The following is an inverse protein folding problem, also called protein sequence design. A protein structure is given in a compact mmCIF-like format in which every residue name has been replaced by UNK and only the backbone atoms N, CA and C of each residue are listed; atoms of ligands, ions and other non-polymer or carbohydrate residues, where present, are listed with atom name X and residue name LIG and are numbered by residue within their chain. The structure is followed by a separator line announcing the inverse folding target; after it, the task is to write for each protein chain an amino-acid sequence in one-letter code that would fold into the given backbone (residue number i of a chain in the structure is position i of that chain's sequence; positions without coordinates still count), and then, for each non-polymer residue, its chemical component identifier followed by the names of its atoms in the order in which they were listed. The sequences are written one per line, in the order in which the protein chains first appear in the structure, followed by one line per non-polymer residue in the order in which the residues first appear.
data_IF_367748014666
#
_entry.id   IF_367748014666
#
_cell.length_a   1.000
_cell.length_b   1.000
_cell.length_c   1.000
_cell.angle_alpha   90.00
_cell.angle_beta   90.00
_cell.angle_gamma   90.00
#
_symmetry.space_group_name_H-M   'P 1'
#
loop_
_entity.id
_entity.type
_entity.pdbx_description
1 polymer ?
#
# COMPACT_ATOMS: atom_id res chain seq x y z
N UNK A 1 4.78 -0.34 20.48
CA UNK A 1 3.69 -0.29 20.02
C UNK A 1 4.49 0.71 18.60
N UNK A 2 3.85 0.49 17.37
CA UNK A 2 3.78 1.55 16.47
C UNK A 2 3.10 2.54 16.15
N UNK A 3 3.36 3.86 15.90
CA UNK A 3 2.65 5.12 15.68
C UNK A 3 2.05 4.49 14.46
N UNK A 4 0.33 4.71 14.35
CA UNK A 4 -0.16 5.19 13.33
C UNK A 4 -0.90 6.00 12.76
N UNK A 5 -0.83 6.25 11.97
CA UNK A 5 -1.50 7.67 10.96
C UNK A 5 -2.38 7.14 9.98
N UNK A 6 -3.89 7.88 10.44
CA UNK A 6 -5.06 7.09 9.31
C UNK A 6 -5.55 8.17 8.85
N UNK A 7 -5.53 7.92 7.64
CA UNK A 7 -6.45 9.04 6.53
C UNK A 7 -7.86 8.48 6.70
N UNK A 8 -8.50 9.09 6.62
CA UNK A 8 -10.65 9.01 6.55
C UNK A 8 -10.84 10.59 5.94
N UNK A 9 -12.03 10.20 4.85
CA UNK A 9 -12.64 10.88 4.89
C UNK A 9 -14.61 10.62 5.38
N UNK A 10 -14.12 9.69 6.07
CA UNK A 10 -15.47 8.87 6.74
C UNK A 10 -15.82 9.05 8.41
N UNK A 11 -16.74 10.20 8.84
CA UNK A 11 -17.16 10.51 10.04
C UNK A 11 -16.76 9.07 11.17
N UNK A 12 -17.66 8.03 10.90
CA UNK A 12 -18.34 6.98 11.23
C UNK A 12 -16.99 5.86 11.65
N UNK A 13 -16.00 5.94 10.45
CA UNK A 13 -15.19 5.54 10.55
C UNK A 13 -13.96 6.06 11.75
N UNK A 14 -13.64 7.50 11.55
CA UNK A 14 -13.16 8.33 12.89
C UNK A 14 -13.27 8.27 14.02
N UNK A 15 -14.77 7.91 14.08
CA UNK A 15 -15.22 7.26 15.69
C UNK A 15 -15.12 6.46 15.92
N UNK A 16 -15.11 5.14 14.91
CA UNK A 16 -14.73 4.04 15.49
C UNK A 16 -13.56 3.73 15.63
N UNK A 17 -12.47 4.03 14.69
CA UNK A 17 -11.00 4.03 15.21
C UNK A 17 -10.41 4.83 16.43
N UNK A 18 -11.14 6.32 16.48
CA UNK A 18 -10.98 6.85 18.02
C UNK A 18 -11.36 5.96 18.96
N UNK A 19 -12.32 5.59 19.06
CA UNK A 19 -13.17 4.89 20.28
C UNK A 19 -11.78 3.24 20.52
N UNK A 20 -12.14 2.93 19.36
CA UNK A 20 -10.93 1.52 19.57
C UNK A 20 -9.56 1.82 20.26
N UNK A 21 -9.14 2.79 19.61
CA UNK A 21 -7.85 3.25 20.11
C UNK A 21 -7.90 3.83 21.47
N UNK A 22 -8.49 4.61 22.18
CA UNK A 22 -8.80 4.97 23.39
C UNK A 22 -9.13 3.87 23.88
N UNK A 23 -10.07 2.58 23.87
CA UNK A 23 -9.77 1.43 24.65
C UNK A 23 -8.49 0.70 24.96
N UNK A 24 -7.71 0.80 23.80
CA UNK A 24 -6.51 0.09 23.42
C UNK A 24 -5.08 1.34 24.44
N UNK A 25 -5.87 2.07 24.85
CA UNK A 25 -4.65 3.64 25.49
C UNK A 25 -3.51 3.91 24.57
N UNK A 26 -4.02 4.32 23.03
CA UNK A 26 -3.02 4.29 22.34
C UNK A 26 -3.02 5.51 21.62
N UNK A 27 -4.04 6.93 22.34
CA UNK A 27 -3.96 8.26 21.72
C UNK A 27 -3.02 8.72 21.32
N UNK A 28 -1.81 8.86 22.02
CA UNK A 28 -0.23 9.39 21.61
C UNK A 28 0.17 8.63 20.61
N UNK A 29 -0.16 7.64 20.23
CA UNK A 29 0.21 6.79 19.33
C UNK A 29 -0.79 6.77 17.96
N UNK A 30 -1.58 7.92 17.90
CA UNK A 30 -2.59 7.67 16.73
C UNK A 30 -2.72 9.21 15.93
N UNK A 31 -2.52 9.54 14.80
CA UNK A 31 -2.88 10.63 14.43
C UNK A 31 -4.19 9.91 13.38
N UNK A 32 -5.63 10.97 13.63
CA UNK A 32 -6.14 10.79 12.66
C UNK A 32 -6.08 12.14 11.95
N UNK A 33 -5.92 11.83 10.32
CA UNK A 33 -5.65 12.88 9.85
C UNK A 33 -7.29 12.84 8.82
N UNK A 34 -8.26 13.97 9.09
CA UNK A 34 -9.65 13.74 8.18
C UNK A 34 -9.55 14.74 6.94
N UNK A 35 -9.50 14.13 5.82
CA UNK A 35 -9.41 14.54 4.36
C UNK A 35 -10.57 14.36 3.41
N UNK A 36 -10.17 15.38 2.74
CA UNK A 36 -11.03 15.18 1.88
C UNK A 36 -10.13 14.40 0.14
N UNK A 37 -11.06 13.24 0.34
CA UNK A 37 -10.56 12.45 -0.78
C UNK A 37 -10.02 12.90 -2.31
N UNK A 38 -10.78 13.90 -2.68
CA UNK A 38 -10.08 14.62 -3.98
C UNK A 38 -9.33 15.65 -4.40
N UNK A 39 -8.87 15.63 -2.91
CA UNK A 39 -7.71 16.26 -2.77
C UNK A 39 -6.32 15.78 -3.12
N UNK A 40 -6.19 14.45 -3.54
CA UNK A 40 -5.29 13.42 -3.56
C UNK A 40 -5.07 13.14 -5.02
N UNK A 41 -4.20 13.21 -5.60
CA UNK A 41 -3.97 13.42 -6.99
C UNK A 41 -4.72 11.83 -7.69
N UNK A 42 -4.72 11.04 -7.32
CA UNK A 42 -5.62 9.72 -7.92
C UNK A 42 -7.07 10.16 -7.78
N UNK A 43 -7.57 10.47 -6.79
CA UNK A 43 -8.85 10.87 -7.10
C UNK A 43 -9.17 12.01 -8.47
N UNK A 44 -8.40 12.71 -8.54
CA UNK A 44 -7.99 13.73 -9.77
C UNK A 44 -8.63 12.96 -11.23
N UNK A 45 -7.66 11.57 -11.00
CA UNK A 45 -8.03 11.28 -12.70
C UNK A 45 -9.19 9.66 -12.33
N UNK A 46 -9.96 9.71 -11.40
CA UNK A 46 -11.59 9.10 -11.79
C UNK A 46 -11.88 9.22 -12.96
N UNK A 47 -12.67 10.33 -13.54
CA UNK A 47 -13.11 10.00 -14.95
C UNK A 47 -12.43 9.44 -16.18
N UNK A 48 -11.00 9.90 -15.91
CA UNK A 48 -9.94 8.97 -17.07
C UNK A 48 -10.11 7.19 -16.64
N UNK A 49 -10.11 7.11 -15.48
CA UNK A 49 -10.33 5.38 -15.10
C UNK A 49 -11.59 5.33 -15.62
N UNK A 50 -12.53 5.43 -15.40
CA UNK A 50 -13.93 5.38 -15.95
C UNK A 50 -14.09 5.45 -17.55
N UNK A 51 -13.02 6.29 -18.33
CA UNK A 51 -12.70 6.25 -19.66
C UNK A 51 -11.96 4.78 -19.72
N UNK A 52 -11.25 4.43 -19.66
CA UNK A 52 -10.61 3.64 -19.51
C UNK A 52 -10.95 1.70 -19.66
N UNK A 53 -11.96 1.79 -18.21
CA UNK A 53 -13.17 0.65 -18.25
C UNK A 53 -14.55 0.91 -18.89
N UNK A 54 -14.82 1.82 -19.83
CA UNK A 54 -16.15 1.92 -20.10
C UNK A 54 -15.39 1.45 -21.82
N UNK A 55 -13.93 1.17 -22.41
CA UNK A 55 -13.71 0.84 -23.93
C UNK A 55 -13.97 -0.44 -23.78
N UNK A 56 -14.83 -0.55 -25.11
CA UNK A 56 -15.40 -1.67 -26.11
C UNK A 56 -14.60 -2.70 -25.55
N UNK A 57 -14.10 -4.33 -24.70
CA UNK A 57 -13.82 -5.24 -24.21
C UNK A 57 -12.92 -4.90 -23.62
N UNK A 58 -12.78 -4.22 -22.89
CA UNK A 58 -12.11 -3.73 -21.46
C UNK A 58 -12.57 -4.79 -20.29
N UNK A 59 -11.46 -5.56 -19.88
CA UNK A 59 -12.13 -7.22 -19.08
C UNK A 59 -12.98 -6.28 -17.91
N UNK A 60 -13.84 -7.28 -17.67
CA UNK A 60 -14.37 -6.57 -15.92
C UNK A 60 -13.89 -8.00 -15.06
N UNK A 61 -12.95 -7.25 -14.22
CA UNK A 61 -12.83 -7.75 -13.13
C UNK A 61 -13.02 -6.98 -11.81
N UNK A 62 -13.85 -7.66 -11.01
CA UNK A 62 -13.98 -7.18 -9.81
C UNK A 62 -13.35 -7.23 -8.31
N UNK A 63 -12.71 -5.72 -8.34
CA UNK A 63 -13.19 -4.91 -7.65
C UNK A 63 -12.68 -3.76 -8.71
N UNK A 64 -11.50 -4.73 -8.84
CA UNK A 64 -10.30 -3.99 -9.59
C UNK A 64 -10.58 -3.22 -11.00
N UNK A 65 -11.45 -3.78 -11.71
CA UNK A 65 -11.52 -2.98 -13.31
C UNK A 65 -13.01 -2.40 -13.67
N UNK A 66 -14.08 -2.70 -12.85
CA UNK A 66 -15.36 -2.23 -12.39
C UNK A 66 -15.34 -1.09 -11.84
N UNK A 67 -15.07 -0.45 -10.91
CA UNK A 67 -14.69 0.11 -9.67
C UNK A 67 -13.98 1.17 -10.02
N UNK A 68 -13.96 2.80 -10.72
CA UNK A 68 -12.86 3.26 -10.64
C UNK A 68 -12.65 3.98 -9.44
N UNK A 69 -13.29 4.25 -8.35
CA UNK A 69 -12.96 4.85 -7.15
C UNK A 69 -12.28 3.48 -5.98
N UNK A 70 -12.37 2.50 -6.56
CA UNK A 70 -11.44 1.34 -5.89
C UNK A 70 -10.11 1.59 -6.62
N UNK A 71 -9.71 1.32 -7.33
CA UNK A 71 -8.39 1.83 -8.22
C UNK A 71 -7.71 3.19 -7.68
N UNK A 72 -8.63 4.25 -8.01
CA UNK A 72 -7.59 5.63 -7.21
C UNK A 72 -7.94 5.25 -5.67
N UNK A 73 -8.80 4.80 -4.84
CA UNK A 73 -8.18 4.04 -3.56
C UNK A 73 -6.96 3.36 -3.83
N UNK A 74 -6.61 2.13 -4.31
CA UNK A 74 -5.52 1.52 -4.36
C UNK A 74 -4.37 2.41 -4.18
N UNK A 75 -4.26 3.71 -5.61
CA UNK A 75 -2.82 4.16 -6.10
C UNK A 75 -3.18 5.65 -5.14
N UNK A 76 -3.99 5.85 -3.99
CA UNK A 76 -4.11 6.81 -2.62
C UNK A 76 -3.49 6.25 -2.07
N UNK A 77 -3.03 5.04 -1.40
CA UNK A 77 -2.29 4.25 -0.51
C UNK A 77 -0.19 5.22 -0.71
N UNK A 78 -0.10 5.51 -1.73
CA UNK A 78 1.10 6.17 -1.98
C UNK A 78 0.94 7.68 -1.63
N UNK A 79 0.18 8.45 -2.37
CA UNK A 79 0.53 9.67 -2.25
C UNK A 79 -0.23 10.18 -0.26
N UNK A 80 -0.91 8.92 0.40
CA UNK A 80 -1.08 9.81 2.08
C UNK A 80 0.05 9.09 2.44
N UNK A 81 0.80 7.87 2.12
CA UNK A 81 2.19 7.92 3.21
C UNK A 81 3.23 8.67 2.65
N UNK A 82 3.57 9.20 1.50
CA UNK A 82 4.06 10.53 1.36
C UNK A 82 3.94 11.66 1.70
N UNK A 83 2.86 11.91 1.87
CA UNK A 83 2.13 13.03 3.07
C UNK A 83 2.28 13.37 4.29
N UNK A 84 2.17 11.47 4.96
CA UNK A 84 2.89 11.17 6.22
C UNK A 84 4.14 11.15 6.80
N UNK A 85 4.96 11.10 5.66
CA UNK A 85 6.33 11.02 5.35
C UNK A 85 6.91 12.43 5.70
N UNK A 86 6.34 13.25 4.51
CA UNK A 86 6.35 14.55 4.96
C UNK A 86 5.96 15.64 6.06
N UNK A 87 5.24 14.95 6.66
CA UNK A 87 4.73 14.94 8.01
C UNK A 87 5.32 15.15 9.45
N UNK A 88 6.11 13.71 9.52
CA UNK A 88 6.57 13.13 10.24
C UNK A 88 6.79 13.61 11.68
N UNK A 89 5.11 13.47 11.78
CA UNK A 89 5.01 13.48 13.13
C UNK A 89 5.46 12.98 14.26
N UNK A 90 6.23 11.63 14.21
CA UNK A 90 6.81 10.46 15.05
C UNK A 90 8.60 10.85 14.78
N UNK A 91 8.79 11.58 14.26
CA UNK A 91 9.86 11.85 13.67
C UNK A 91 11.06 9.76 13.19
N UNK A 92 10.59 9.90 12.63
CA UNK A 92 10.94 8.39 12.24
C UNK A 92 11.77 8.39 11.17
N UNK A 93 12.60 7.56 10.69
CA UNK A 93 12.86 7.50 9.08
C UNK A 93 12.26 6.34 8.80
N UNK A 94 11.47 5.15 8.96
CA UNK A 94 10.52 4.33 8.66
C UNK A 94 9.33 4.30 8.05
N UNK A 95 8.72 4.07 6.70
CA UNK A 95 7.16 4.54 7.13
C UNK A 95 6.71 2.95 6.25
N UNK A 96 5.52 2.72 6.51
CA UNK A 96 4.58 1.52 5.83
C UNK A 96 3.31 1.96 5.10
N UNK A 97 2.47 1.31 4.41
CA UNK A 97 1.48 1.44 4.33
C UNK A 97 1.33 -0.23 4.88
N UNK A 98 0.19 -0.36 5.35
CA UNK A 98 -0.55 -1.43 5.69
C UNK A 98 -2.20 -0.97 5.55
N UNK A 99 -2.84 -2.66 4.90
CA UNK A 99 -4.19 -2.80 4.71
C UNK A 99 -4.94 -3.37 5.85
N UNK A 100 -6.04 -2.24 6.20
CA UNK A 100 -7.01 -2.67 7.09
C UNK A 100 -7.73 -4.19 7.18
N UNK A 101 -7.10 -4.97 7.84
CA UNK A 101 -7.35 -6.29 8.05
C UNK A 101 -6.18 -7.06 7.28
N UNK A 102 -4.92 -6.74 7.10
CA UNK A 102 -3.70 -7.67 6.62
C UNK A 102 -3.56 -8.76 7.63
N UNK A 103 -3.86 -8.46 8.78
CA UNK A 103 -3.70 -9.11 9.94
C UNK A 103 -5.25 -10.14 10.77
N UNK A 104 -5.74 -10.55 9.15
CA UNK A 104 -7.61 -10.61 9.37
C UNK A 104 -7.59 -12.58 10.35
N UNK A 105 -6.28 -13.31 10.26
CA UNK A 105 -6.06 -14.82 10.51
C UNK A 105 -5.66 -14.83 11.83
N UNK A 106 -5.49 -13.13 12.39
CA UNK A 106 -5.36 -12.80 13.91
C UNK A 106 -6.40 -12.27 14.75
N UNK A 107 -7.66 -12.66 14.42
CA UNK A 107 -8.83 -12.30 14.69
C UNK A 107 -8.87 -12.85 16.39
N UNK A 108 -8.65 -13.73 16.90
CA UNK A 108 -8.82 -14.51 17.80
C UNK A 108 -7.87 -14.12 18.74
N UNK A 109 -6.24 -13.54 18.14
CA UNK A 109 -5.46 -13.25 19.27
C UNK A 109 -5.73 -12.29 20.41
N UNK A 110 -5.37 -11.81 21.37
CA UNK A 110 -5.45 -10.80 22.47
C UNK A 110 -4.03 -10.95 22.19
N UNK A 111 -3.12 -11.11 21.55
CA UNK A 111 -1.63 -10.70 21.52
C UNK A 111 -1.57 -9.33 20.98
N UNK A 112 -1.15 -8.53 21.43
CA UNK A 112 -0.39 -7.49 20.87
C UNK A 112 1.02 -7.47 19.95
N UNK A 113 1.09 -6.63 19.40
CA UNK A 113 2.35 -6.52 18.59
C UNK A 113 2.96 -5.56 18.04
N UNK A 114 3.84 -5.20 17.84
CA UNK A 114 4.64 -4.08 16.70
C UNK A 114 5.05 -4.57 15.53
N UNK A 115 5.29 -4.22 14.70
CA UNK A 115 6.13 -4.09 13.43
C UNK A 115 6.97 -3.73 13.75
N UNK A 116 8.49 -4.76 13.06
CA UNK A 116 9.80 -4.40 12.88
C UNK A 116 10.23 -4.13 11.35
N UNK A 117 11.20 -3.87 11.24
CA UNK A 117 11.80 -3.51 9.88
C UNK A 117 12.00 -5.46 9.46
N UNK A 118 11.97 -5.48 8.58
CA UNK A 118 11.90 -6.95 8.11
C UNK A 118 13.36 -7.35 8.16
N UNK A 119 13.92 -8.52 7.89
CA UNK A 119 15.11 -9.47 8.24
C UNK A 119 15.91 -8.44 6.59
N UNK A 120 17.02 -8.38 6.89
CA UNK A 120 17.79 -7.66 5.57
C UNK A 120 17.35 -6.31 4.52
N UNK A 121 16.61 -5.95 5.28
CA UNK A 121 16.18 -4.67 4.71
C UNK A 121 17.11 -3.61 3.93
N UNK A 122 17.28 -3.51 2.83
CA UNK A 122 17.46 -2.49 2.03
C UNK A 122 16.99 -0.80 1.84
N UNK A 123 17.68 -0.36 2.95
CA UNK A 123 17.03 1.27 3.03
C UNK A 123 17.04 1.78 1.52
N UNK A 124 17.95 1.74 0.34
CA UNK A 124 17.47 2.35 -0.73
C UNK A 124 16.00 1.21 -1.60
N UNK A 125 15.40 0.63 -0.83
CA UNK A 125 14.33 -0.35 -1.91
C UNK A 125 12.68 -0.14 -1.12
N UNK A 126 12.20 -0.20 -2.07
CA UNK A 126 11.02 -0.25 -1.55
C UNK A 126 10.53 -1.74 -0.99
N UNK A 127 10.67 -2.29 0.06
CA UNK A 127 10.01 -3.43 0.61
C UNK A 127 8.83 -3.78 0.21
N UNK A 128 8.51 -4.79 -1.00
CA UNK A 128 7.17 -5.66 -0.65
C UNK A 128 7.22 -7.29 -0.84
N UNK A 129 5.76 -7.56 -0.85
CA UNK A 129 5.64 -9.07 -0.89
C UNK A 129 5.23 -9.62 -2.38
N UNK A 130 6.40 -10.38 -2.84
CA UNK A 130 5.73 -11.36 -3.91
C UNK A 130 4.78 -12.05 -3.64
N UNK A 131 4.28 -12.21 -4.83
CA UNK A 131 2.94 -13.25 -4.96
C UNK A 131 3.22 -14.13 -5.83
N UNK A 132 3.88 -13.81 -6.75
CA UNK A 132 3.81 -15.00 -8.09
C UNK A 132 5.13 -15.07 -9.33
N UNK A 133 5.77 -15.91 -9.21
CA UNK A 133 7.03 -15.99 -9.82
C UNK A 133 6.77 -15.52 -11.54
N UNK A 134 6.62 -13.93 -11.92
CA UNK A 134 6.74 -14.40 -13.70
C UNK A 134 7.55 -13.46 -13.72
N UNK A 135 8.00 -13.82 -14.97
CA UNK A 135 8.98 -12.95 -15.52
C UNK A 135 8.78 -11.65 -16.58
N UNK A 136 9.79 -11.08 -16.48
CA UNK A 136 9.18 -9.52 -17.15
C UNK A 136 9.36 -8.85 -18.22
N UNK A 137 8.88 -10.09 -18.63
CA UNK A 137 8.61 -9.97 -20.30
C UNK A 137 7.54 -10.12 -20.37
N UNK A 138 6.66 -9.70 -20.02
CA UNK A 138 5.18 -9.76 -19.98
C UNK A 138 4.43 -8.45 -20.32
N UNK A 139 4.14 -7.97 -21.55
CA UNK A 139 4.11 -6.63 -21.38
C UNK A 139 2.69 -6.05 -20.95
N UNK A 140 2.23 -4.75 -20.42
CA UNK A 140 1.70 -4.12 -19.73
C UNK A 140 0.21 -4.14 -19.97
N UNK A 141 0.33 -4.17 -21.35
CA UNK A 141 -1.01 -4.85 -22.12
C UNK A 141 -1.94 -5.73 -21.26
N UNK A 142 -1.29 -6.81 -21.53
CA UNK A 142 -1.50 -8.25 -21.08
C UNK A 142 -1.34 -8.29 -19.55
N UNK A 143 -0.39 -7.34 -18.70
CA UNK A 143 -0.74 -7.63 -17.03
C UNK A 143 -1.84 -6.72 -16.80
N UNK A 144 -2.44 -5.72 -17.26
CA UNK A 144 -3.38 -4.64 -17.13
C UNK A 144 -4.65 -5.71 -17.42
N UNK A 145 -4.75 -6.29 -18.67
CA UNK A 145 -6.51 -6.67 -19.03
C UNK A 145 -6.43 -8.16 -18.43
N UNK A 146 -5.37 -9.14 -18.55
CA UNK A 146 -5.13 -10.20 -17.88
C UNK A 146 -4.85 -10.26 -15.92
N UNK A 147 -5.62 -8.85 -15.54
CA UNK A 147 -5.18 -8.65 -13.74
C UNK A 147 -4.20 -9.34 -13.24
N UNK A 148 -2.75 -9.27 -14.18
CA UNK A 148 -1.67 -10.41 -13.36
C UNK A 148 -1.70 -9.91 -12.57
N UNK A 149 -1.14 -10.82 -11.36
CA UNK A 149 -0.41 -9.54 -10.13
C UNK A 149 1.06 -10.66 -9.93
N UNK A 150 2.06 -9.67 -9.98
CA UNK A 150 3.44 -10.14 -9.32
C UNK A 150 3.45 -9.91 -7.78
N UNK A 151 3.76 -8.87 -7.57
CA UNK A 151 3.66 -8.65 -5.91
C UNK A 151 2.12 -7.56 -5.37
N UNK A 152 2.17 -7.81 -3.74
CA UNK A 152 1.15 -7.82 -3.08
C UNK A 152 1.33 -6.22 -2.69
N UNK A 153 -0.04 -5.62 -3.07
CA UNK A 153 -0.37 -4.72 -2.53
C UNK A 153 -0.84 -4.08 -1.30
N UNK A 154 -0.68 -4.79 -0.63
CA UNK A 154 -1.58 -5.08 1.05
C UNK A 154 -0.06 -4.91 1.82
N UNK A 155 0.82 -4.46 2.07
CA UNK A 155 2.03 -3.86 2.53
C UNK A 155 3.20 -3.74 1.83
N UNK A 156 3.53 -2.01 2.03
CA UNK A 156 4.91 -2.18 1.66
C UNK A 156 5.82 -0.80 2.19
N UNK A 157 6.79 -1.41 2.76
CA UNK A 157 8.04 -0.62 3.94
C UNK A 157 9.24 0.42 2.76
N UNK A 158 9.36 1.79 3.62
CA UNK A 158 10.33 2.51 2.80
C UNK A 158 10.96 2.98 3.45
N UNK A 159 12.30 3.59 3.73
CA UNK A 159 12.62 5.10 4.15
C UNK A 159 12.31 6.23 3.14
N UNK A 160 12.30 7.51 4.23
CA UNK A 160 11.82 8.87 3.83
C UNK A 160 12.01 8.90 2.34
N UNK A 161 13.10 9.30 2.34
CA UNK A 161 13.77 9.45 0.91
C UNK A 161 12.78 8.33 -0.44
N UNK A 162 13.32 6.79 -0.21
CA UNK A 162 12.41 5.66 -1.08
C UNK A 162 11.37 6.36 -1.14
N UNK A 163 10.37 6.41 -0.29
CA UNK A 163 8.52 6.90 0.00
C UNK A 163 8.66 7.73 -0.78
N UNK A 164 9.09 8.76 -0.56
CA UNK A 164 9.15 9.97 -1.34
C UNK A 164 9.21 10.17 -2.87
N UNK A 165 10.26 9.79 -3.51
CA UNK A 165 10.89 8.87 -4.99
C UNK A 165 10.18 8.43 -5.14
N UNK A 166 9.45 7.02 -4.79
CA UNK A 166 8.36 6.07 -5.20
C UNK A 166 7.44 7.12 -5.78
N UNK A 167 6.70 7.78 -4.55
CA UNK A 167 5.53 8.33 -4.98
C UNK A 167 5.12 8.79 -6.44
N UNK A 168 6.50 9.99 -6.25
CA UNK A 168 6.65 10.19 -7.79
C UNK A 168 6.71 9.54 -9.18
N UNK A 169 7.75 8.40 -8.92
CA UNK A 169 7.89 7.48 -10.11
C UNK A 169 6.51 5.96 -10.27
N UNK A 170 5.71 6.74 -9.13
CA UNK A 170 4.44 5.74 -9.25
C UNK A 170 3.25 6.71 -9.82
N UNK A 171 3.56 8.35 -9.57
CA UNK A 171 2.18 9.08 -9.75
C UNK A 171 2.44 9.18 -11.43
N UNK A 172 3.94 9.11 -12.10
CA UNK A 172 3.90 8.88 -13.67
C UNK A 172 3.84 7.96 -14.16
N UNK A 173 3.93 6.68 -13.23
CA UNK A 173 3.89 5.65 -13.88
C UNK A 173 2.43 5.63 -14.49
N UNK A 174 1.19 5.49 -13.94
CA UNK A 174 0.22 5.61 -13.79
C UNK A 174 -0.51 6.74 -14.86
N UNK A 175 -0.16 7.85 -14.95
CA UNK A 175 -0.54 8.72 -15.98
C UNK A 175 0.42 8.16 -17.33
N UNK A 176 1.11 7.50 -17.37
CA UNK A 176 1.87 7.15 -18.67
C UNK A 176 0.79 5.44 -19.12
N UNK A 177 0.16 4.82 -17.96
CA UNK A 177 -0.60 4.02 -18.43
C UNK A 177 -1.66 4.35 -18.70
N UNK A 178 -2.57 5.23 -18.12
CA UNK A 178 -3.43 6.07 -18.59
C UNK A 178 -3.37 6.37 -20.32
N UNK A 179 -2.55 6.88 -20.48
CA UNK A 179 -2.06 7.37 -21.87
C UNK A 179 -2.13 6.54 -22.97
N UNK A 180 -2.03 5.37 -22.89
CA UNK A 180 -1.78 4.06 -23.38
C UNK A 180 -3.20 3.35 -23.37
N UNK A 181 -4.77 4.18 -22.22
CA UNK A 181 -5.41 3.38 -22.34
C UNK A 181 -5.69 2.11 -21.32
N UNK A 182 -4.71 2.32 -20.61
CA UNK A 182 -4.44 0.71 -20.09
C UNK A 182 -4.74 1.38 -18.08
N UNK A 183 -5.44 0.96 -17.43
CA UNK A 183 -5.50 0.96 -15.89
C UNK A 183 -6.58 -0.34 -14.93
N UNK A 184 -5.55 -0.37 -13.94
CA UNK A 184 -6.27 -1.32 -13.10
C UNK A 184 -6.00 -1.21 -11.58
N UNK A 185 -5.68 -1.85 -10.72
CA UNK A 185 -4.52 -1.80 -9.62
C UNK A 185 -3.80 -1.04 -9.53
N UNK A 186 -3.30 -0.88 -7.86
CA UNK A 186 -1.83 -0.53 -7.54
C UNK A 186 -0.68 -1.69 -8.44
N UNK A 187 -1.15 -3.28 -7.79
CA UNK A 187 -0.78 -4.51 -8.27
C UNK A 187 0.05 -4.45 -9.98
N UNK A 188 -0.83 -4.23 -10.51
CA UNK A 188 -0.76 -4.16 -12.24
C UNK A 188 -0.15 -2.73 -12.63
N UNK A 189 0.07 -1.91 -12.07
CA UNK A 189 0.65 -0.68 -12.32
C UNK A 189 2.60 -1.31 -11.86
N UNK A 190 2.65 -1.68 -10.81
CA UNK A 190 3.72 -1.87 -10.23
C UNK A 190 4.17 -3.26 -10.60
N UNK A 191 3.50 -4.11 -11.65
CA UNK A 191 4.00 -4.94 -12.32
C UNK A 191 4.42 -4.24 -14.02
N UNK A 192 3.63 -3.42 -14.32
CA UNK A 192 4.12 -3.06 -15.66
C UNK A 192 5.01 -2.00 -15.74
N UNK A 193 5.50 -1.28 -14.91
CA UNK A 193 6.64 -0.21 -14.42
C UNK A 193 7.94 -1.10 -14.13
N UNK A 194 7.86 -2.14 -13.80
CA UNK A 194 8.84 -2.84 -13.88
C UNK A 194 9.21 -4.36 -14.39
N UNK A 195 8.54 -4.20 -15.71
CA UNK A 195 8.17 -5.27 -16.95
C UNK A 195 9.57 -4.65 -17.58
N UNK A 196 10.17 -5.44 -18.33
CA UNK A 196 11.34 -4.68 -19.76
C UNK A 196 10.61 -3.87 -20.43
N UNK A 197 9.04 -3.45 -20.79
CA UNK A 197 9.01 -2.36 -21.45
C UNK A 197 8.38 -1.07 -20.46
N UNK A 198 7.91 -1.23 -19.40
CA UNK A 198 7.58 0.03 -18.19
C UNK A 198 9.32 0.06 -17.92
N UNK A 199 10.37 -0.31 -18.02
CA UNK A 199 11.16 -0.29 -17.24
C UNK A 199 11.74 0.69 -18.21
N UNK A 200 12.00 0.41 -19.43
CA UNK A 200 12.95 1.01 -20.90
C UNK A 200 11.74 2.56 -21.04
N UNK A 201 10.48 2.44 -20.77
CA UNK A 201 9.78 4.00 -20.77
C UNK A 201 10.20 4.68 -19.87
N UNK A 202 9.96 4.10 -18.43
CA UNK A 202 9.78 5.07 -17.37
C UNK A 202 11.22 4.79 -16.45
N UNK A 203 12.33 4.22 -16.59
CA UNK A 203 13.46 4.64 -16.38
C UNK A 203 13.41 4.32 -14.54
N UNK A 204 12.90 3.10 -14.10
CA UNK A 204 12.34 3.46 -12.38
C UNK A 204 13.43 4.03 -11.39
N UNK A 205 14.30 4.87 -10.97
CA UNK A 205 15.36 5.26 -10.03
C UNK A 205 15.07 4.36 -8.61
N UNK A 206 13.68 4.28 -7.78
CA UNK A 206 13.94 3.39 -7.30
C UNK A 206 13.51 1.27 -7.17
N UNK A 207 14.29 0.77 -6.52
CA UNK A 207 14.01 -0.36 -6.91
C UNK A 207 12.74 -1.35 -5.46
N UNK A 208 12.33 -2.61 -6.49
CA UNK A 208 11.73 -3.03 -4.86
C UNK A 208 12.71 -3.91 -4.53
N UNK A 209 12.55 -4.21 -3.09
CA UNK A 209 13.41 -5.97 -2.54
C UNK A 209 11.75 -6.35 -2.39
N UNK A 210 12.44 -7.81 -3.00
CA UNK A 210 11.12 -9.03 -2.74
C UNK A 210 11.38 -9.49 -1.84
N UNK A 211 10.21 -9.80 -1.10
CA UNK A 211 10.28 -10.55 -0.46
C UNK A 211 9.38 -11.88 -0.29
N UNK A 212 9.75 -13.08 -0.68
CA UNK A 212 9.32 -14.20 -1.40
C UNK A 212 8.87 -15.15 -0.18
N UNK A 213 7.48 -15.39 -0.57
CA UNK A 213 6.86 -16.38 1.06
C UNK A 213 7.84 -17.98 1.46
N UNK A 214 7.80 -17.97 2.14
CA UNK A 214 8.48 -19.13 2.92
C UNK A 214 7.84 -20.16 3.95
N UNK A 215 7.95 -21.46 3.70
CA UNK A 215 6.94 -22.15 4.82
C UNK A 215 5.24 -22.05 4.40
N UNK A 216 4.61 -22.68 5.92
CA UNK A 216 3.10 -22.67 5.69
C UNK A 216 2.77 -20.83 6.20
N UNK A 217 1.22 -20.87 5.65
CA UNK A 217 0.49 -19.29 5.82
C UNK A 217 0.19 -18.64 4.67
N UNK A 218 -0.48 -17.89 4.78
CA UNK A 218 -0.98 -17.03 3.65
C UNK A 218 0.10 -15.90 2.38
N UNK A 219 0.19 -16.14 1.33
CA UNK A 219 1.76 -15.80 0.88
C UNK A 219 1.59 -14.27 0.69
N UNK A 220 0.21 -14.03 0.77
CA UNK A 220 -0.26 -12.55 0.88
C UNK A 220 -0.10 -11.26 1.58
N UNK A 221 0.62 -12.21 2.59
CA UNK A 221 0.56 -11.75 4.01
C UNK A 221 1.95 -11.60 4.74
N UNK A 222 3.05 -12.55 3.73
CA UNK A 222 4.17 -12.97 4.35
C UNK A 222 5.06 -11.78 5.26
N UNK A 223 5.27 -10.64 4.11
CA UNK A 223 6.06 -10.26 4.86
C UNK A 223 5.30 -9.02 6.39
N UNK A 224 4.35 -9.03 6.62
CA UNK A 224 3.74 -8.06 7.80
C UNK A 224 3.89 -9.45 8.76
N UNK A 225 3.69 -10.52 8.37
CA UNK A 225 4.34 -11.46 9.91
C UNK A 225 5.89 -11.78 9.59
N UNK A 226 6.89 -11.66 8.78
CA UNK A 226 8.05 -11.06 8.96
C UNK A 226 8.35 -9.73 10.21
N UNK A 227 7.15 -8.92 9.55
CA UNK A 227 7.54 -7.65 10.30
C UNK A 227 7.22 -7.92 12.40
N UNK A 228 6.31 -9.08 12.13
CA UNK A 228 4.84 -8.66 13.87
C UNK A 228 6.50 -9.21 14.51
N UNK A 229 6.20 -8.40 15.61
CA UNK A 229 6.93 -8.95 16.78
C UNK A 229 5.74 -8.47 17.89
N UNK A 230 5.29 -10.31 18.83
CA UNK A 230 4.22 -10.11 19.98
C UNK A 230 5.01 -9.58 20.63
N UNK A 231 4.58 -8.43 21.63
CA UNK A 231 4.62 -7.73 22.52
C UNK A 231 3.79 -8.10 23.75
N UNK A 232 4.37 -8.67 24.94
CA UNK A 232 3.69 -8.31 26.36
C UNK A 232 3.09 -7.01 27.37
N UNK A 233 2.23 -6.88 26.69
CA UNK A 233 1.57 -5.61 27.61
C UNK A 233 1.03 -6.41 29.02
N UNK A 234 2.02 -6.59 30.05
CA UNK A 234 1.58 -6.25 31.57
C UNK A 234 1.07 -5.42 31.86
N UNK A 235 0.01 -5.73 32.45
CA UNK A 235 -1.18 -4.35 33.06
C UNK A 235 -0.07 -4.05 34.23
N UNK A 236 1.05 -3.37 33.61
CA UNK A 236 1.65 -1.99 34.96
C UNK A 236 1.32 -1.04 34.59
N UNK A 237 0.96 -0.29 35.43
CA UNK A 237 0.69 0.83 36.37
C UNK A 237 0.19 1.97 35.68
N UNK A 238 -0.54 2.81 36.27
CA UNK A 238 -0.74 4.23 36.29
C UNK A 238 -0.20 4.96 36.44
N UNK A 239 0.56 5.64 35.86
CA UNK A 239 1.31 6.77 36.03
C UNK A 239 0.36 7.98 35.99
N UNK A 240 -0.17 8.13 36.76
CA UNK A 240 -0.47 9.65 37.57
C UNK A 240 0.16 10.64 36.61
#
# INVERSE_FOLDING_TARGET
MNPLVIYTDCVQFRDLITKERSEGKLEYQTELVFINRTSLWPFSLLDKIKQVYSQPGYPAHYPNTVNPSYSAAQHAKYAVVADAVRRNLYNTSYFAWLDIGYFRDLIGSNQYFELKIPPNFDSSRLAVNLISHLGMNTRPYSIFRSNVVWVGGGLFIGTRNVVIEFEKLYERAVLYFLDQKLMNSDQQVLYSLYSQEGRKALKPNIELQLYTPTGGGNPWFYLGYLCRKVVNRTKVEEFI
#
